data_IF_586679686793
#
_entry.id   IF_586679686793
#
_cell.length_a   1.000
_cell.length_b   1.000
_cell.length_c   1.000
_cell.angle_alpha   90.00
_cell.angle_beta   90.00
_cell.angle_gamma   90.00
#
_symmetry.space_group_name_H-M   'P 1'
#
loop_
_entity.id
_entity.type
_entity.pdbx_description
1 polymer ?
#
# COMPACT_ATOMS: atom_id res chain seq x y z
N UNK A 1 -8.75 8.46 8.43
CA UNK A 1 -9.68 7.23 9.51
C UNK A 1 -8.39 7.01 10.03
N UNK A 2 -7.25 6.33 8.97
CA UNK A 2 -6.58 4.88 9.80
C UNK A 2 -5.19 5.49 10.68
N UNK A 3 -4.44 6.57 10.16
CA UNK A 3 -4.18 7.35 11.27
C UNK A 3 -4.42 7.42 12.45
N UNK A 4 -5.84 8.14 12.65
CA UNK A 4 -6.65 8.10 14.11
C UNK A 4 -6.40 7.11 14.63
N UNK A 5 -6.88 5.92 13.95
CA UNK A 5 -6.89 4.26 14.76
C UNK A 5 -5.63 3.86 15.29
N UNK A 6 -4.53 4.60 14.52
CA UNK A 6 -3.45 3.37 14.78
C UNK A 6 -3.15 4.35 15.99
N UNK A 7 -3.12 6.10 15.56
CA UNK A 7 -2.81 7.00 16.95
C UNK A 7 -3.39 6.06 18.47
N UNK A 8 -4.82 5.89 18.03
CA UNK A 8 -5.60 5.51 19.65
C UNK A 8 -4.65 4.10 20.09
N UNK A 9 -4.92 3.19 19.07
CA UNK A 9 -3.96 2.31 19.57
C UNK A 9 -2.36 2.03 20.40
N UNK A 10 -1.30 3.21 19.48
CA UNK A 10 -0.64 3.59 20.24
C UNK A 10 -0.85 4.26 21.44
N UNK A 11 -1.50 4.94 22.05
CA UNK A 11 -1.98 5.52 23.11
C UNK A 11 -2.42 4.26 24.32
N UNK A 12 -3.31 3.71 23.95
CA UNK A 12 -3.92 3.16 24.73
C UNK A 12 -2.17 1.54 24.63
N UNK A 13 -1.71 1.46 24.04
CA UNK A 13 -0.43 0.12 24.49
C UNK A 13 0.44 0.81 25.32
N UNK A 14 1.30 -0.17 26.09
CA UNK A 14 2.36 0.04 27.21
C UNK A 14 3.70 -0.05 26.27
N UNK A 15 3.26 -0.81 25.04
CA UNK A 15 4.78 -0.89 24.31
C UNK A 15 4.53 0.28 22.91
N UNK A 16 5.78 0.24 22.27
CA UNK A 16 5.12 1.15 20.78
C UNK A 16 5.02 0.33 19.85
N UNK A 17 3.74 -0.09 19.31
CA UNK A 17 2.97 -0.96 18.45
C UNK A 17 4.29 -1.03 17.31
N UNK A 18 4.52 -1.98 16.85
CA UNK A 18 4.73 -2.04 15.11
C UNK A 18 3.71 -2.48 14.19
N UNK A 19 3.38 -1.56 13.18
CA UNK A 19 2.32 -1.26 12.51
C UNK A 19 2.69 -2.09 11.20
N UNK A 20 2.12 -3.25 10.83
CA UNK A 20 2.19 -3.84 9.43
C UNK A 20 0.90 -3.41 8.73
N UNK A 21 1.42 -3.67 7.50
CA UNK A 21 -0.06 -4.01 5.96
C UNK A 21 0.49 -4.67 4.63
N UNK A 22 -0.20 -5.53 4.11
CA UNK A 22 0.02 -5.18 2.80
C UNK A 22 -0.08 -4.43 1.49
N UNK A 23 1.20 -3.84 1.70
CA UNK A 23 0.50 -2.33 0.64
C UNK A 23 1.70 -2.70 -0.87
N UNK A 24 1.44 -3.82 -1.33
CA UNK A 24 2.09 -4.63 -2.60
C UNK A 24 1.57 -3.88 -3.78
N UNK A 25 0.92 -2.69 -3.95
CA UNK A 25 0.64 -1.71 -5.13
C UNK A 25 0.11 -0.68 -4.53
N UNK A 26 1.05 -0.06 -3.75
CA UNK A 26 0.43 0.97 -2.98
C UNK A 26 0.38 0.98 -1.86
N UNK A 27 0.11 2.19 -1.03
CA UNK A 27 -0.58 2.50 0.03
C UNK A 27 -2.55 2.73 -0.49
N UNK A 28 -2.47 3.13 -1.62
CA UNK A 28 -3.58 3.02 -2.28
C UNK A 28 -4.41 1.60 -1.78
N UNK A 29 -3.89 0.45 -2.34
CA UNK A 29 -4.36 -0.88 -1.99
C UNK A 29 -5.17 -1.41 -1.12
N UNK A 30 -5.01 -0.47 0.16
CA UNK A 30 -5.54 -0.42 1.56
C UNK A 30 -6.21 0.55 1.88
N UNK A 31 -5.94 1.85 1.48
CA UNK A 31 -6.20 3.26 1.93
C UNK A 31 -6.77 4.22 0.13
N UNK A 32 -7.65 3.80 -0.27
CA UNK A 32 -8.11 4.12 -1.23
C UNK A 32 -9.21 5.62 -1.05
N UNK A 33 -9.17 5.63 0.51
CA UNK A 33 -10.23 6.91 0.72
C UNK A 33 -11.75 6.36 0.19
N UNK A 34 -12.40 6.89 -0.02
CA UNK A 34 -14.32 7.42 -0.16
C UNK A 34 -14.32 7.56 -1.67
N UNK A 35 -15.55 7.35 -2.15
CA UNK A 35 -16.13 8.15 -3.70
C UNK A 35 -16.93 8.73 -2.93
N UNK A 36 -17.32 10.51 -3.52
CA UNK A 36 -18.98 10.69 -3.36
C UNK A 36 -19.60 10.46 -4.62
N UNK A 37 -20.59 9.58 -3.83
CA UNK A 37 -21.61 9.62 -5.01
C UNK A 37 -22.82 10.62 -5.21
N UNK A 38 -23.91 11.24 -6.06
CA UNK A 38 -23.29 10.51 -7.32
C UNK A 38 -22.48 11.10 -8.13
N UNK A 39 -21.51 11.94 -7.99
CA UNK A 39 -20.76 12.63 -8.47
C UNK A 39 -19.23 12.37 -8.57
N UNK A 40 -19.30 11.00 -8.18
CA UNK A 40 -17.66 10.25 -8.79
C UNK A 40 -16.34 10.75 -7.80
N UNK A 41 -16.77 11.73 -6.81
CA UNK A 41 -15.24 12.86 -6.62
C UNK A 41 -14.56 11.73 -5.38
N UNK A 42 -13.32 11.50 -5.88
CA UNK A 42 -12.43 10.91 -4.71
C UNK A 42 -12.43 11.34 -3.55
N UNK A 43 -12.67 11.17 -2.47
CA UNK A 43 -12.30 12.10 -1.10
C UNK A 43 -11.23 11.54 -0.51
N UNK A 44 -10.11 11.99 -1.03
CA UNK A 44 -8.86 11.57 -0.54
C UNK A 44 -8.30 9.72 -0.43
N UNK A 45 -7.26 9.40 -0.21
CA UNK A 45 -6.66 8.43 0.03
C UNK A 45 -5.35 8.39 -0.55
N UNK A 46 -4.56 7.28 -0.58
CA UNK A 46 -3.57 6.76 -0.93
C UNK A 46 -2.98 6.94 -2.56
N UNK A 47 -2.31 6.88 -2.53
CA UNK A 47 -1.88 6.55 -4.43
C UNK A 47 -2.34 5.24 -5.11
N UNK A 48 -2.23 5.01 -5.56
CA UNK A 48 -2.74 3.61 -6.16
C UNK A 48 -1.85 2.99 -7.44
N UNK A 49 -1.19 1.83 -7.66
CA UNK A 49 -0.40 1.68 -8.58
C UNK A 49 -0.44 0.56 -9.06
N UNK A 50 -0.48 0.31 -10.65
CA UNK A 50 -0.65 -0.91 -11.62
C UNK A 50 -0.03 -2.07 -10.46
N UNK A 51 -0.09 -3.02 -10.78
CA UNK A 51 0.23 -4.62 -10.39
C UNK A 51 1.65 -4.84 -10.45
N UNK A 52 2.40 -5.57 -9.66
CA UNK A 52 3.83 -5.63 -10.16
C UNK A 52 4.23 -6.52 -11.23
N UNK A 53 2.98 -7.16 -12.06
CA UNK A 53 3.37 -7.64 -13.55
C UNK A 53 3.39 -6.38 -13.91
N UNK A 54 2.43 -5.24 -14.59
CA UNK A 54 2.58 -4.48 -15.14
C UNK A 54 3.70 -3.56 -14.63
N UNK A 55 4.04 -3.69 -14.00
CA UNK A 55 5.39 -2.51 -13.65
C UNK A 55 6.32 -3.20 -14.17
N UNK A 56 6.45 -4.74 -13.60
CA UNK A 56 7.36 -5.84 -14.62
C UNK A 56 8.02 -5.70 -16.09
N UNK A 57 6.12 -5.58 -16.32
CA UNK A 57 6.21 -4.91 -18.10
C UNK A 57 6.64 -3.75 -18.69
N UNK A 58 6.79 -3.07 -17.64
CA UNK A 58 7.92 -1.84 -17.76
C UNK A 58 9.14 -2.13 -18.44
N UNK A 59 9.99 -2.92 -17.87
CA UNK A 59 11.27 -3.56 -17.85
C UNK A 59 11.92 -1.61 -17.32
N UNK A 60 11.65 -0.52 -16.32
CA UNK A 60 11.95 -0.37 -15.91
C UNK A 60 12.17 0.03 -14.56
N UNK A 61 13.49 -0.27 -13.28
CA UNK A 61 13.49 -0.69 -12.20
C UNK A 61 13.25 0.91 -11.05
N UNK A 62 13.76 1.94 -12.22
CA UNK A 62 13.41 3.31 -11.46
C UNK A 62 12.00 3.58 -10.98
N UNK A 63 10.79 3.12 -12.10
CA UNK A 63 9.59 2.78 -11.90
C UNK A 63 9.38 1.92 -10.54
N UNK A 64 9.71 1.13 -10.38
CA UNK A 64 9.73 -0.08 -9.52
C UNK A 64 9.79 0.86 -7.92
N UNK A 65 11.41 1.17 -7.66
CA UNK A 65 11.86 2.08 -6.48
C UNK A 65 11.36 3.43 -6.09
N UNK A 66 10.63 4.10 -7.53
CA UNK A 66 9.24 5.50 -6.86
C UNK A 66 8.26 4.59 -6.72
N UNK A 67 7.84 3.64 -6.83
CA UNK A 67 6.14 2.63 -6.20
C UNK A 67 6.99 2.48 -4.95
N UNK A 68 8.13 2.29 -4.86
CA UNK A 68 8.35 1.78 -2.97
C UNK A 68 8.89 2.96 -2.28
N UNK A 69 8.97 4.31 -2.71
CA UNK A 69 9.32 5.28 -2.03
C UNK A 69 7.85 5.61 -1.66
N UNK A 70 7.01 6.15 -3.04
CA UNK A 70 5.70 6.61 -2.84
C UNK A 70 5.22 6.37 -1.24
N UNK A 71 4.97 4.41 -1.76
CA UNK A 71 4.20 3.58 -0.43
C UNK A 71 5.10 3.88 0.70
N UNK A 72 6.02 4.06 0.77
CA UNK A 72 6.75 4.20 2.28
C UNK A 72 6.47 5.51 2.90
N UNK A 73 6.45 6.31 2.11
CA UNK A 73 6.01 7.99 2.36
C UNK A 73 4.51 8.25 3.26
N UNK A 74 3.68 7.03 2.03
CA UNK A 74 2.09 7.57 2.34
C UNK A 74 1.87 6.95 3.64
N UNK A 75 2.47 5.21 3.67
CA UNK A 75 2.26 4.32 4.93
C UNK A 75 3.17 4.90 6.12
N UNK A 76 4.15 5.42 6.15
CA UNK A 76 4.89 6.15 7.36
C UNK A 76 3.96 7.37 7.79
N UNK A 77 3.36 8.63 6.95
CA UNK A 77 2.54 9.13 7.04
C UNK A 77 1.14 8.72 8.29
N UNK A 78 0.63 8.07 7.60
CA UNK A 78 0.00 6.90 8.61
C UNK A 78 -0.34 6.33 9.74
N UNK A 79 1.24 6.07 10.15
CA UNK A 79 1.63 5.35 11.05
C UNK A 79 1.82 3.68 10.91
N UNK A 80 1.66 3.38 9.77
CA UNK A 80 2.50 2.28 9.28
C UNK A 80 3.86 2.54 9.09
N UNK A 81 4.94 0.85 10.00
CA UNK A 81 6.02 0.67 9.77
C UNK A 81 6.67 -0.10 8.95
N UNK A 82 5.84 -1.02 9.01
CA UNK A 82 6.25 -2.53 7.84
C UNK A 82 5.45 -2.64 6.82
N UNK A 83 5.75 -2.29 4.87
CA UNK A 83 5.06 -2.98 4.17
C UNK A 83 4.99 -4.57 3.96
N UNK A 84 4.08 -5.40 4.12
CA UNK A 84 4.70 -6.55 3.43
C UNK A 84 4.90 -6.25 2.12
N UNK A 85 5.49 -6.12 1.23
CA UNK A 85 6.12 -5.88 0.41
C UNK A 85 7.73 -5.69 -0.16
N UNK A 86 7.77 -5.86 -1.09
CA UNK A 86 7.47 -6.70 -2.66
C UNK A 86 7.52 -7.69 -2.51
N UNK A 87 6.18 -8.30 -3.22
CA UNK A 87 6.40 -10.04 -3.56
C UNK A 87 7.21 -9.89 -4.48
N UNK A 88 8.26 -10.81 -4.08
CA UNK A 88 9.01 -11.66 -5.11
C UNK A 88 8.75 -13.02 -5.98
N UNK A 89 8.09 -13.59 -5.84
CA UNK A 89 7.63 -15.29 -6.36
C UNK A 89 7.62 -14.60 -7.85
N UNK A 90 8.29 -15.50 -8.47
CA UNK A 90 8.47 -15.86 -10.03
C UNK A 90 7.28 -16.71 -10.24
N UNK A 91 6.16 -15.46 -10.92
CA UNK A 91 4.77 -16.48 -11.66
C UNK A 91 5.20 -17.63 -12.82
N UNK A 92 6.14 -18.29 -12.73
CA UNK A 92 6.42 -19.20 -13.79
C UNK A 92 5.36 -19.77 -14.36
N UNK A 93 4.08 -20.05 -13.60
CA UNK A 93 3.10 -21.00 -13.52
C UNK A 93 1.75 -20.47 -13.94
N UNK A 94 1.18 -20.23 -15.28
CA UNK A 94 0.45 -19.53 -15.94
C UNK A 94 -1.16 -19.84 -15.13
N UNK A 95 -1.10 -21.27 -14.62
CA UNK A 95 -2.09 -21.79 -13.16
C UNK A 95 -2.35 -21.46 -12.16
N UNK A 96 -1.37 -20.54 -11.75
CA UNK A 96 -1.11 -20.58 -10.62
C UNK A 96 -2.01 -19.21 -9.68
N UNK A 97 -3.13 -19.58 -9.47
CA UNK A 97 -4.84 -18.99 -8.34
C UNK A 97 -4.27 -17.70 -7.90
N UNK A 98 -2.99 -17.98 -7.12
CA UNK A 98 -2.61 -16.70 -6.26
C UNK A 98 -1.80 -15.48 -6.59
N UNK A 99 -0.71 -15.55 -7.16
CA UNK A 99 0.54 -15.03 -7.82
C UNK A 99 0.22 -14.33 -8.88
#
# INVERSE_FOLDING_TARGET
EVAAKLNDFQEHSQWPLLVAADLETGAGFRMRGAVQMPGTIELGGATDFPSLMALGASGDTRLAYEMGRVTAVEARAVGIHVPFAPVLDVNNNPDNPII
#
